data_IF_415603534072
#
_entry.id   IF_415603534072
#
_cell.length_a   1.000
_cell.length_b   1.000
_cell.length_c   1.000
_cell.angle_alpha   90.00
_cell.angle_beta   90.00
_cell.angle_gamma   90.00
#
_symmetry.space_group_name_H-M   'P 1'
#
loop_
_entity.id
_entity.type
_entity.pdbx_description
1 polymer ?
#
# COMPACT_ATOMS: atom_id res chain seq x y z
N UNK A 1 23.03 -4.70 -1.91
CA UNK A 1 21.81 -4.38 -1.56
C UNK A 1 21.30 -3.15 -0.81
N UNK A 2 20.18 -2.70 -0.92
CA UNK A 2 19.23 -1.37 -0.39
C UNK A 2 18.57 -1.46 0.82
N UNK A 3 19.40 -1.16 2.00
CA UNK A 3 18.13 -1.46 3.49
C UNK A 3 17.37 -0.79 3.17
N UNK A 4 16.08 -0.98 3.90
CA UNK A 4 14.82 -0.36 4.19
C UNK A 4 14.89 1.32 4.05
N UNK A 5 15.91 1.26 5.36
CA UNK A 5 16.40 2.71 6.27
C UNK A 5 16.70 3.37 4.93
N UNK A 6 17.59 3.04 3.98
CA UNK A 6 17.95 3.70 2.90
C UNK A 6 16.80 4.67 2.06
N UNK A 7 16.28 3.30 1.81
CA UNK A 7 14.63 3.90 0.44
C UNK A 7 14.38 4.70 1.20
N UNK A 8 13.77 4.63 2.36
CA UNK A 8 13.01 5.42 3.17
C UNK A 8 13.66 6.71 3.72
N UNK A 9 14.59 7.05 3.11
CA UNK A 9 15.21 8.41 3.08
C UNK A 9 14.83 9.20 2.08
N UNK A 10 14.41 8.62 0.93
CA UNK A 10 14.35 9.14 -0.27
C UNK A 10 12.42 9.37 -0.63
N UNK A 11 11.23 8.73 0.19
CA UNK A 11 10.60 9.15 0.17
C UNK A 11 9.71 10.03 1.58
N UNK A 12 8.96 10.57 1.52
CA UNK A 12 8.54 11.92 2.25
C UNK A 12 6.97 11.22 3.25
N UNK A 13 6.75 12.04 4.07
CA UNK A 13 5.98 11.36 5.29
C UNK A 13 4.73 11.20 4.71
N UNK A 14 3.92 12.01 3.59
CA UNK A 14 2.80 11.58 3.12
C UNK A 14 2.67 10.38 2.53
N UNK A 15 3.77 9.34 1.57
CA UNK A 15 4.15 8.54 1.25
C UNK A 15 3.19 7.08 2.08
N UNK A 16 2.13 6.38 1.43
CA UNK A 16 1.69 5.21 2.36
C UNK A 16 2.88 3.93 2.19
N UNK A 17 3.24 3.51 3.12
CA UNK A 17 4.03 1.96 3.21
C UNK A 17 3.17 0.94 3.59
N UNK A 18 3.63 -0.57 2.82
CA UNK A 18 3.36 -1.67 2.88
C UNK A 18 4.70 -2.66 2.93
N UNK A 19 4.72 -2.47 4.27
CA UNK A 19 6.09 -3.41 5.08
C UNK A 19 5.63 -5.12 4.95
N UNK A 20 6.07 -5.87 3.89
CA UNK A 20 5.77 -7.30 3.77
C UNK A 20 6.93 -8.49 4.35
N UNK A 21 6.73 -9.49 5.20
CA UNK A 21 8.00 -9.85 5.26
C UNK A 21 7.38 -11.63 5.45
N UNK A 22 7.85 -12.39 4.55
CA UNK A 22 7.36 -14.35 4.82
C UNK A 22 5.88 -14.01 4.05
N UNK A 23 5.34 -13.21 3.32
CA UNK A 23 3.83 -13.08 2.92
C UNK A 23 3.24 -12.04 3.65
N UNK A 24 3.85 -11.83 5.06
CA UNK A 24 2.97 -11.13 5.84
C UNK A 24 2.98 -9.59 5.65
N UNK A 25 1.69 -8.97 5.81
CA UNK A 25 1.85 -7.47 6.14
C UNK A 25 2.56 -7.27 7.69
N UNK A 26 3.44 -6.67 8.21
CA UNK A 26 4.27 -6.22 9.01
C UNK A 26 4.38 -4.55 9.55
N UNK A 27 3.95 -4.21 8.15
CA UNK A 27 3.54 -2.72 7.94
C UNK A 27 2.71 -2.11 7.31
N UNK A 28 1.61 -0.90 7.76
CA UNK A 28 0.76 -0.27 6.95
C UNK A 28 0.05 0.75 7.33
N UNK A 29 0.78 1.65 6.61
CA UNK A 29 0.58 3.09 7.22
C UNK A 29 1.79 4.21 6.56
N UNK A 30 1.83 5.35 6.96
CA UNK A 30 2.21 6.83 6.23
C UNK A 30 3.72 6.28 7.04
N UNK A 31 4.85 6.87 6.20
CA UNK A 31 5.97 6.84 6.44
C UNK A 31 6.26 7.88 7.41
N UNK A 32 5.04 8.80 7.71
CA UNK A 32 5.09 9.79 9.24
C UNK A 32 4.46 8.61 10.16
N UNK A 33 4.03 7.61 10.59
CA UNK A 33 3.77 7.37 11.54
C UNK A 33 5.09 5.70 11.67
N UNK A 34 5.78 5.84 11.18
CA UNK A 34 7.07 5.03 10.89
C UNK A 34 7.33 4.27 12.56
N UNK A 35 7.19 5.00 13.63
CA UNK A 35 7.74 5.26 15.29
C UNK A 35 7.10 3.39 15.36
N UNK A 36 6.07 3.16 15.12
CA UNK A 36 6.24 1.22 15.29
C UNK A 36 6.55 0.30 14.65
N UNK A 37 7.66 1.02 13.74
CA UNK A 37 8.58 -0.21 12.38
C UNK A 37 9.88 -0.54 13.38
N UNK A 38 9.56 -2.05 13.68
CA UNK A 38 10.75 -2.50 14.26
C UNK A 38 12.14 -2.20 13.49
N UNK A 39 13.38 -2.21 14.68
CA UNK A 39 14.22 -1.92 14.07
C UNK A 39 15.20 -3.29 13.32
N UNK A 40 14.74 -3.86 13.19
CA UNK A 40 14.96 -5.48 12.55
C UNK A 40 14.67 -5.12 11.07
N UNK A 41 13.41 -4.78 10.72
CA UNK A 41 12.53 -4.27 9.52
C UNK A 41 13.52 -3.27 8.66
N UNK A 42 13.84 -2.40 9.34
CA UNK A 42 14.34 -0.95 9.02
C UNK A 42 16.31 -1.02 8.72
N UNK A 43 16.61 -2.58 8.93
CA UNK A 43 17.91 -2.69 8.83
C UNK A 43 18.19 -4.05 7.68
N UNK A 44 16.60 -4.54 7.67
CA UNK A 44 16.44 -5.73 6.66
C UNK A 44 16.98 -4.94 5.19
N UNK A 45 17.42 -6.05 4.20
CA UNK A 45 17.53 -5.97 2.57
C UNK A 45 16.16 -5.54 2.16
N UNK A 46 15.86 -4.82 1.38
CA UNK A 46 14.93 -5.06 -0.12
C UNK A 46 14.95 -6.02 -0.76
N UNK A 47 14.42 -6.86 -0.53
CA UNK A 47 14.39 -7.78 -1.83
C UNK A 47 13.61 -7.27 -2.87
N UNK A 48 12.37 -6.77 -2.63
CA UNK A 48 11.67 -6.64 -3.55
C UNK A 48 10.65 -5.01 -3.48
N UNK A 49 10.67 -4.11 -4.46
CA UNK A 49 9.78 -3.18 -4.25
C UNK A 49 9.00 -2.89 -5.44
N UNK A 50 7.93 -2.66 -5.16
CA UNK A 50 7.14 -2.07 -5.71
C UNK A 50 5.65 -1.33 -5.86
N UNK A 51 5.44 -0.75 -6.69
CA UNK A 51 3.83 0.06 -6.55
C UNK A 51 3.08 -0.83 -6.36
N UNK A 52 1.85 -0.12 -5.45
CA UNK A 52 0.58 -1.46 -5.33
C UNK A 52 -0.36 -0.29 -5.27
N UNK A 53 -1.40 0.21 -6.68
CA UNK A 53 -2.26 1.32 -6.37
C UNK A 53 -2.88 -0.04 -5.86
N UNK A 54 -4.37 0.38 -4.94
CA UNK A 54 -5.54 0.01 -4.64
C UNK A 54 -7.00 1.01 -4.87
N UNK A 55 -7.54 0.44 -5.51
CA UNK A 55 -8.57 1.56 -6.15
C UNK A 55 -9.96 0.89 -5.62
N UNK A 56 -10.51 1.56 -4.86
CA UNK A 56 -11.76 0.67 -4.47
C UNK A 56 -13.12 1.85 -4.06
N UNK A 57 -14.02 1.29 -4.65
CA UNK A 57 -15.42 2.29 -4.23
C UNK A 57 -14.90 2.72 -3.15
N UNK A 58 -15.70 4.42 -2.48
CA UNK A 58 -15.79 4.93 -0.89
C UNK A 58 -16.57 4.04 -0.24
N UNK A 59 -17.85 3.65 -0.57
CA UNK A 59 -18.21 3.09 0.91
C UNK A 59 -18.50 1.43 0.49
N UNK A 60 -17.88 0.99 -0.39
CA UNK A 60 -17.63 -0.84 -0.76
C UNK A 60 -18.15 -1.60 0.44
N UNK A 61 -17.57 -1.34 1.68
CA UNK A 61 -17.74 -2.23 2.83
C UNK A 61 -19.36 -2.31 2.84
N UNK A 62 -19.73 -1.19 3.25
CA UNK A 62 -21.20 -0.81 3.66
C UNK A 62 -22.32 -0.88 2.25
N UNK A 63 -21.75 -0.89 0.91
CA UNK A 63 -22.76 -1.46 -0.19
C UNK A 63 -22.35 -3.18 -0.43
N UNK A 64 -21.91 -3.38 -0.08
CA UNK A 64 -21.55 -5.29 0.01
C UNK A 64 -21.03 -5.36 -1.74
N UNK A 65 -20.37 -4.18 -2.06
CA UNK A 65 -19.87 -3.73 -3.76
C UNK A 65 -18.53 -4.72 -3.65
N UNK A 66 -18.66 -5.93 -4.34
CA UNK A 66 -17.62 -7.01 -5.38
C UNK A 66 -16.91 -5.32 -6.68
N UNK A 67 -15.83 -5.37 -6.70
CA UNK A 67 -15.19 -4.68 -8.18
C UNK A 67 -15.90 -5.17 -9.35
N UNK A 68 -16.11 -4.03 -10.22
CA UNK A 68 -16.25 -4.36 -11.84
C UNK A 68 -15.01 -5.45 -12.23
N UNK A 69 -15.68 -6.42 -12.75
CA UNK A 69 -14.75 -7.87 -13.33
C UNK A 69 -14.29 -7.76 -14.54
N UNK A 70 -15.23 -6.54 -15.75
CA UNK A 70 -14.74 -6.10 -16.69
C UNK A 70 -15.31 -5.10 -17.58
N UNK A 71 -14.91 -4.68 -18.53
CA UNK A 71 -14.50 -3.58 -19.28
C UNK A 71 -15.77 -3.01 -19.95
N UNK A 72 -17.04 -4.22 -20.35
CA UNK A 72 -18.14 -3.89 -20.60
C UNK A 72 -19.51 -4.30 -20.20
N UNK A 73 -19.60 -3.86 -18.45
CA UNK A 73 -19.87 -3.90 -17.64
C UNK A 73 -20.16 -2.63 -17.25
N UNK A 74 -21.31 -1.87 -17.40
CA UNK A 74 -21.61 -0.58 -17.04
C UNK A 74 -21.50 -0.76 -15.18
N UNK A 75 -19.97 -0.02 -14.94
CA UNK A 75 -20.18 0.08 -13.10
C UNK A 75 -21.43 0.59 -12.33
N UNK A 76 -21.46 -0.45 -11.43
CA UNK A 76 -22.12 0.04 -10.32
C UNK A 76 -22.12 1.35 -9.44
N UNK A 77 -21.09 2.41 -9.81
CA UNK A 77 -20.63 3.48 -9.44
C UNK A 77 -20.20 3.98 -9.88
N UNK A 78 -19.82 5.72 -9.66
CA UNK A 78 -19.24 6.54 -10.49
C UNK A 78 -17.67 6.60 -10.02
N UNK A 79 -16.78 7.18 -11.42
CA UNK A 79 -15.28 7.30 -10.83
C UNK A 79 -15.44 8.49 -9.91
N UNK A 80 -16.07 9.34 -9.75
CA UNK A 80 -15.81 10.11 -8.31
C UNK A 80 -16.30 9.54 -7.07
N UNK A 81 -16.98 8.06 -7.22
CA UNK A 81 -17.29 7.19 -5.87
C UNK A 81 -15.99 6.49 -5.84
N UNK A 82 -14.92 6.41 -6.69
CA UNK A 82 -13.73 5.33 -6.41
C UNK A 82 -12.83 6.41 -5.35
N UNK A 83 -11.88 5.77 -4.16
CA UNK A 83 -10.79 6.20 -3.87
C UNK A 83 -9.70 5.87 -4.12
N UNK A 84 -8.63 6.33 -4.97
CA UNK A 84 -7.19 5.15 -4.73
C UNK A 84 -6.52 5.93 -3.73
N UNK A 85 -5.41 4.60 -3.32
CA UNK A 85 -4.35 4.50 -2.46
C UNK A 85 -3.12 3.94 -3.10
N UNK A 86 -1.82 4.71 -3.17
CA UNK A 86 -0.92 4.21 -3.74
C UNK A 86 0.18 4.09 -2.71
N UNK A 87 0.86 2.61 -2.68
CA UNK A 87 1.26 1.69 -1.45
C UNK A 87 2.42 1.71 -1.92
N UNK A 88 3.48 1.74 -1.24
CA UNK A 88 4.94 1.51 -1.56
C UNK A 88 5.03 0.47 -1.04
N UNK A 89 4.85 -0.80 -1.93
CA UNK A 89 5.28 -2.19 -1.03
C UNK A 89 6.80 -2.58 -1.07
N UNK A 90 7.17 -3.09 -0.24
CA UNK A 90 8.74 -3.31 0.31
C UNK A 90 8.88 -4.73 0.69
N UNK A 91 9.67 -5.87 0.06
CA UNK A 91 9.50 -7.21 0.79
C UNK A 91 10.62 -7.36 1.62
N UNK A 92 10.86 -7.61 2.53
CA UNK A 92 11.83 -8.21 3.39
C UNK A 92 11.62 -9.77 3.76
#
# INVERSE_FOLDING_TARGET
MVKVRDFLQTITAPDRLKIVKGGEVVFLGFRGEMTEIPKEYLDAEMILFRNEPEIRHRKWKEAGLMPPLEPDQTPDFSFSDLEMKLYYKICI
#
